data_IF_477281888390
#
_entry.id   IF_477281888390
#
_cell.length_a   1.000
_cell.length_b   1.000
_cell.length_c   1.000
_cell.angle_alpha   90.00
_cell.angle_beta   90.00
_cell.angle_gamma   90.00
#
_symmetry.space_group_name_H-M   'P 1'
#
loop_
_entity.id
_entity.type
_entity.pdbx_description
1 polymer ?
#
# COMPACT_ATOMS: atom_id res chain seq x y z
N UNK A 1 5.32 32.94 -18.41
CA UNK A 1 5.52 34.34 -20.31
C UNK A 1 5.56 35.54 -19.60
N UNK A 2 6.11 36.39 -19.68
CA UNK A 2 6.37 37.71 -19.20
C UNK A 2 6.44 38.62 -20.42
N UNK A 3 6.04 39.93 -19.82
CA UNK A 3 5.49 41.18 -21.08
C UNK A 3 7.10 41.57 -21.93
N UNK A 4 8.21 41.56 -20.40
CA UNK A 4 9.06 41.94 -21.08
C UNK A 4 10.44 40.48 -21.05
N UNK A 5 11.58 40.56 -21.86
CA UNK A 5 12.92 39.81 -21.78
C UNK A 5 13.19 39.97 -20.28
N UNK A 6 13.02 38.64 -19.47
CA UNK A 6 14.00 38.77 -18.57
C UNK A 6 14.91 37.07 -18.33
N UNK A 7 15.78 37.76 -17.46
CA UNK A 7 17.37 36.48 -16.62
C UNK A 7 16.30 35.85 -15.67
N UNK A 8 16.18 34.45 -15.51
CA UNK A 8 15.56 33.52 -14.73
C UNK A 8 16.47 32.82 -13.76
N UNK A 9 16.77 32.92 -13.21
CA UNK A 9 16.72 31.82 -11.51
C UNK A 9 15.91 30.64 -10.92
N UNK A 10 16.28 29.42 -10.82
CA UNK A 10 15.52 28.58 -10.37
C UNK A 10 16.15 27.94 -9.59
N UNK A 11 15.50 27.68 -8.18
CA UNK A 11 16.71 27.21 -7.10
C UNK A 11 15.40 25.99 -6.37
N UNK A 12 16.01 24.15 -6.36
CA UNK A 12 15.46 23.50 -5.34
C UNK A 12 15.82 23.44 -4.22
N UNK A 13 14.92 23.15 -3.57
CA UNK A 13 15.33 23.50 -1.98
C UNK A 13 16.35 24.13 -1.33
N UNK A 14 16.15 24.99 -1.85
CA UNK A 14 16.79 26.68 -1.68
C UNK A 14 18.51 26.31 -2.02
N UNK A 15 18.97 25.35 -3.11
CA UNK A 15 19.97 24.97 -3.92
C UNK A 15 19.61 25.59 -5.43
N UNK A 16 20.78 26.33 -6.23
CA UNK A 16 20.20 27.16 -7.14
C UNK A 16 20.68 25.93 -8.30
N UNK A 17 19.50 25.73 -9.33
CA UNK A 17 19.39 24.21 -9.81
C UNK A 17 19.92 24.63 -11.57
N UNK A 18 19.08 25.90 -11.68
CA UNK A 18 19.23 26.64 -12.64
C UNK A 18 19.23 27.89 -12.99
N UNK A 19 20.39 28.41 -13.90
CA UNK A 19 20.78 30.01 -14.43
C UNK A 19 20.61 29.86 -16.09
N UNK A 20 20.29 30.58 -16.23
CA UNK A 20 21.04 30.64 -17.84
C UNK A 20 21.49 32.61 -18.20
N UNK A 21 21.96 32.56 -18.65
CA UNK A 21 22.81 33.81 -18.97
C UNK A 21 21.68 34.59 -20.10
N UNK A 22 20.49 34.18 -21.18
CA UNK A 22 20.07 34.68 -21.54
C UNK A 22 18.58 35.59 -21.24
N UNK A 23 18.19 36.49 -21.64
CA UNK A 23 17.12 37.23 -21.34
C UNK A 23 15.80 36.55 -22.58
N UNK A 24 14.61 36.39 -21.97
CA UNK A 24 13.52 35.53 -22.54
C UNK A 24 12.27 36.22 -21.85
N UNK A 25 11.09 35.86 -22.88
CA UNK A 25 10.17 36.26 -22.53
C UNK A 25 8.90 34.92 -21.81
N UNK A 26 9.86 33.47 -22.53
CA UNK A 26 9.21 31.99 -22.23
C UNK A 26 10.06 31.67 -21.60
N UNK A 27 10.11 30.89 -20.54
CA UNK A 27 11.20 30.04 -19.53
C UNK A 27 10.25 28.82 -19.43
N UNK A 28 11.14 27.26 -19.73
CA UNK A 28 10.54 25.93 -19.55
C UNK A 28 11.86 25.49 -18.85
N UNK A 29 11.72 25.14 -17.58
CA UNK A 29 12.17 24.15 -16.87
C UNK A 29 11.96 22.29 -17.05
N UNK A 30 13.04 22.12 -17.22
CA UNK A 30 12.50 20.20 -16.92
C UNK A 30 13.59 19.58 -15.63
N UNK A 31 12.78 19.57 -15.04
CA UNK A 31 13.29 18.33 -13.71
C UNK A 31 13.35 17.13 -14.20
N UNK A 32 14.75 16.27 -13.89
CA UNK A 32 14.47 15.44 -14.32
C UNK A 32 15.10 14.26 -12.86
N UNK A 33 14.55 13.08 -12.74
CA UNK A 33 15.38 12.42 -11.76
C UNK A 33 15.42 12.82 -10.54
N UNK A 34 13.68 13.44 -9.89
CA UNK A 34 13.18 13.50 -9.10
C UNK A 34 13.12 12.57 -8.09
N UNK A 35 13.83 12.06 -6.73
CA UNK A 35 13.44 11.04 -5.93
C UNK A 35 12.30 11.49 -4.88
N UNK A 36 11.48 10.25 -4.48
CA UNK A 36 10.46 10.37 -3.15
C UNK A 36 11.05 11.39 -2.09
N UNK A 37 10.28 12.41 -1.85
CA UNK A 37 10.47 13.38 -0.89
C UNK A 37 9.64 14.71 -1.26
N UNK A 38 10.23 16.02 -0.71
CA UNK A 38 9.29 17.34 -0.27
C UNK A 38 10.20 18.01 -1.36
N UNK A 39 9.69 18.81 -2.44
CA UNK A 39 10.38 19.85 -3.16
C UNK A 39 9.82 21.25 -3.08
N UNK A 40 10.85 22.02 -2.83
CA UNK A 40 10.19 23.61 -3.08
C UNK A 40 10.76 23.93 -4.39
N UNK A 41 9.99 25.09 -5.23
CA UNK A 41 11.06 25.57 -6.01
C UNK A 41 10.79 26.61 -6.23
N UNK A 42 11.89 27.38 -6.24
CA UNK A 42 11.74 28.79 -6.12
C UNK A 42 11.94 29.51 -7.36
N UNK A 43 11.24 30.55 -8.29
CA UNK A 43 11.35 30.72 -8.92
C UNK A 43 11.78 33.01 -9.18
N UNK A 44 12.86 33.08 -9.86
CA UNK A 44 13.16 34.34 -9.49
C UNK A 44 13.79 35.64 -10.75
N UNK A 45 13.09 36.45 -11.11
CA UNK A 45 13.11 36.41 -12.12
C UNK A 45 13.75 38.44 -12.28
N UNK A 46 14.92 38.32 -13.38
CA UNK A 46 15.33 39.58 -12.99
C UNK A 46 15.56 40.29 -14.64
N UNK A 47 15.41 41.80 -14.36
CA UNK A 47 15.15 42.60 -15.10
C UNK A 47 16.91 42.98 -16.41
N UNK A 48 17.70 42.45 -15.17
CA UNK A 48 19.51 42.71 -16.05
C UNK A 48 19.94 41.82 -15.35
N UNK A 49 21.50 41.26 -15.56
CA UNK A 49 22.25 40.24 -14.89
C UNK A 49 22.57 41.05 -13.52
N UNK A 50 23.56 40.68 -13.05
CA UNK A 50 24.27 40.60 -11.58
C UNK A 50 25.31 41.51 -12.07
N UNK A 51 25.86 42.54 -11.73
CA UNK A 51 26.78 43.13 -12.13
C UNK A 51 27.58 43.14 -11.54
N UNK A 52 29.12 42.44 -11.75
CA UNK A 52 29.76 42.24 -11.03
C UNK A 52 30.64 43.21 -10.33
N UNK A 53 29.99 44.82 -10.49
CA UNK A 53 31.06 45.65 -10.02
C UNK A 53 30.02 46.24 -8.37
N UNK A 54 28.56 46.15 -8.92
CA UNK A 54 27.82 46.58 -8.03
C UNK A 54 26.99 46.02 -6.58
N UNK A 55 27.07 44.64 -6.83
CA UNK A 55 26.46 43.50 -6.09
C UNK A 55 24.98 43.27 -5.87
N UNK A 56 24.62 44.12 -6.83
CA UNK A 56 23.06 44.55 -6.72
C UNK A 56 22.66 43.34 -8.15
N UNK A 57 21.40 42.95 -7.69
CA UNK A 57 20.75 42.36 -8.85
C UNK A 57 19.50 43.76 -9.00
N UNK A 58 18.81 43.39 -9.98
CA UNK A 58 17.88 44.71 -10.12
C UNK A 58 16.51 43.08 -10.41
N UNK A 59 16.06 43.13 -9.29
CA UNK A 59 14.73 42.14 -9.60
C UNK A 59 13.75 43.25 -9.95
N UNK A 60 12.97 42.30 -11.00
CA UNK A 60 11.42 43.32 -11.47
C UNK A 60 10.30 42.93 -10.70
N UNK A 61 10.52 43.90 -9.42
CA UNK A 61 9.38 43.63 -8.42
C UNK A 61 8.93 42.41 -7.82
N UNK A 62 7.94 42.13 -7.44
CA UNK A 62 7.12 40.76 -6.72
C UNK A 62 7.21 39.99 -6.83
N UNK A 63 8.19 39.40 -8.68
CA UNK A 63 7.65 38.34 -9.19
C UNK A 63 8.73 37.43 -8.70
N UNK A 64 8.80 36.76 -7.35
CA UNK A 64 8.87 35.46 -7.36
C UNK A 64 8.16 34.52 -6.95
N UNK A 65 8.40 33.57 -7.87
CA UNK A 65 7.19 32.69 -7.47
C UNK A 65 7.42 31.30 -7.46
N UNK A 66 6.53 30.61 -5.92
CA UNK A 66 6.52 29.39 -5.41
C UNK A 66 6.58 28.25 -5.73
N UNK A 67 6.56 26.97 -6.01
CA UNK A 67 5.73 25.71 -5.82
C UNK A 67 6.38 24.72 -5.15
N UNK A 68 5.62 24.43 -4.01
CA UNK A 68 5.60 23.23 -3.06
C UNK A 68 5.22 21.51 -3.79
N UNK A 69 5.49 21.18 -3.49
CA UNK A 69 4.97 19.63 -4.05
C UNK A 69 5.75 18.67 -3.14
N UNK A 70 5.01 17.22 -3.44
CA UNK A 70 5.55 15.82 -2.81
C UNK A 70 5.48 15.15 -3.62
N UNK A 71 6.85 14.30 -4.04
CA UNK A 71 6.95 13.18 -4.61
C UNK A 71 7.08 11.99 -4.03
N UNK A 72 6.13 11.39 -4.14
CA UNK A 72 5.78 9.62 -3.56
C UNK A 72 5.31 8.65 -4.69
N UNK A 73 6.34 7.57 -5.11
CA UNK A 73 5.99 6.06 -5.74
C UNK A 73 5.88 4.99 -4.78
N UNK A 74 6.29 5.35 -3.53
CA UNK A 74 6.06 3.94 -2.96
C UNK A 74 4.57 3.87 -2.41
N UNK A 75 4.33 2.49 -2.64
CA UNK A 75 3.11 1.55 -2.32
C UNK A 75 2.91 1.71 -0.73
N UNK A 76 1.78 1.70 -0.66
CA UNK A 76 1.32 2.10 1.00
C UNK A 76 1.53 0.51 1.39
N UNK A 77 1.59 0.24 3.21
CA UNK A 77 1.80 -0.89 3.71
C UNK A 77 0.36 -1.11 3.82
N UNK A 78 0.56 -2.32 3.51
CA UNK A 78 -1.01 -3.41 3.57
C UNK A 78 -0.45 -4.51 4.54
N UNK A 79 -1.25 -5.33 5.47
CA UNK A 79 -1.00 -6.36 6.16
C UNK A 79 -2.02 -6.55 7.24
N UNK A 80 -1.98 -8.10 7.17
CA UNK A 80 -3.03 -8.68 8.62
C UNK A 80 -2.37 -8.96 9.22
N UNK A 81 -2.89 -9.02 10.41
CA UNK A 81 -2.78 -8.95 12.00
C UNK A 81 -2.62 -10.69 11.59
N UNK A 82 -1.70 -11.57 12.47
CA UNK A 82 -1.77 -12.94 12.57
C UNK A 82 -2.14 -13.61 13.66
N UNK A 83 -3.46 -13.59 13.75
CA UNK A 83 -4.37 -14.54 14.74
C UNK A 83 -4.01 -16.18 14.82
N UNK A 84 -3.34 -16.22 15.96
CA UNK A 84 -2.26 -17.43 16.55
C UNK A 84 -2.66 -18.81 15.98
N UNK A 85 -1.96 -19.07 14.97
CA UNK A 85 -1.63 -20.49 14.26
C UNK A 85 -2.75 -21.53 14.26
N UNK A 86 -3.01 -22.34 15.60
CA UNK A 86 -3.74 -23.40 15.86
C UNK A 86 -4.85 -23.90 14.99
N UNK A 87 -5.47 -22.99 14.86
CA UNK A 87 -7.03 -23.45 14.52
C UNK A 87 -6.63 -23.39 12.04
N UNK A 88 -5.21 -22.91 12.03
CA UNK A 88 -5.34 -22.64 10.39
C UNK A 88 -4.74 -23.17 9.96
N UNK A 89 -4.24 -24.24 10.27
CA UNK A 89 -2.57 -24.92 9.53
C UNK A 89 -3.05 -25.95 8.30
N UNK A 90 -4.17 -26.28 8.22
CA UNK A 90 -4.89 -27.17 7.55
C UNK A 90 -5.21 -26.42 6.17
N UNK A 91 -6.34 -25.10 6.85
CA UNK A 91 -6.85 -24.42 5.79
C UNK A 91 -5.89 -23.01 4.98
N UNK A 92 -4.69 -22.79 5.93
CA UNK A 92 -3.86 -22.13 4.72
C UNK A 92 -3.07 -22.94 4.11
N UNK A 93 -2.93 -23.92 4.27
CA UNK A 93 -2.26 -24.97 3.41
C UNK A 93 -3.19 -24.91 1.86
N UNK A 94 -4.39 -24.55 1.99
CA UNK A 94 -5.09 -24.60 0.90
C UNK A 94 -5.71 -23.06 0.16
N UNK A 95 -5.49 -22.12 1.50
CA UNK A 95 -6.43 -20.91 1.05
C UNK A 95 -4.97 -19.65 1.09
N UNK A 96 -3.64 -20.34 1.43
CA UNK A 96 -2.57 -19.23 1.98
C UNK A 96 -2.93 -18.46 3.03
N UNK A 97 -1.69 -17.87 3.59
CA UNK A 97 -1.55 -17.19 4.83
C UNK A 97 -2.43 -16.19 5.15
N UNK A 98 -3.07 -15.47 4.67
CA UNK A 98 -4.17 -14.66 4.51
C UNK A 98 -5.28 -14.74 4.77
N UNK A 99 -5.28 -16.15 5.24
CA UNK A 99 -7.17 -16.87 5.57
C UNK A 99 -7.18 -16.13 7.00
N UNK A 100 -8.31 -15.89 7.35
CA UNK A 100 -9.23 -16.03 8.53
C UNK A 100 -10.36 -17.22 8.90
N UNK A 101 -10.75 -17.53 10.04
CA UNK A 101 -11.61 -18.54 10.29
C UNK A 101 -12.53 -17.88 10.95
N UNK A 102 -13.93 -18.46 10.47
CA UNK A 102 -14.96 -17.74 11.24
C UNK A 102 -15.45 -18.22 12.39
N UNK A 103 -16.21 -17.75 13.29
CA UNK A 103 -16.75 -18.20 14.74
C UNK A 103 -17.83 -18.83 14.11
N UNK A 104 -18.51 -20.21 14.92
CA UNK A 104 -19.45 -20.78 14.89
C UNK A 104 -20.89 -20.56 13.91
N UNK A 105 -21.00 -19.09 14.14
CA UNK A 105 -21.87 -18.40 13.86
C UNK A 105 -22.01 -17.50 12.20
N UNK A 106 -20.92 -18.12 11.55
CA UNK A 106 -20.41 -17.66 10.40
C UNK A 106 -19.39 -15.77 9.98
N UNK A 107 -19.77 -15.04 11.71
CA UNK A 107 -18.74 -14.11 11.92
C UNK A 107 -17.65 -14.55 11.53
N UNK A 108 -16.77 -13.00 11.09
CA UNK A 108 -15.26 -13.16 11.06
C UNK A 108 -14.67 -11.61 10.93
N UNK A 109 -13.45 -11.67 11.40
CA UNK A 109 -12.74 -10.11 11.69
C UNK A 109 -11.99 -9.93 11.05
N UNK A 110 -11.63 -9.22 10.07
CA UNK A 110 -10.09 -9.01 9.46
C UNK A 110 -9.40 -8.03 10.11
N UNK A 111 -8.61 -8.30 10.37
CA UNK A 111 -7.40 -6.62 11.41
C UNK A 111 -6.39 -6.94 10.95
N UNK A 112 -5.41 -5.94 10.74
CA UNK A 112 -4.97 -5.78 9.92
C UNK A 112 -3.61 -4.40 10.25
N UNK A 113 -2.81 -4.03 9.27
CA UNK A 113 -2.19 -2.64 9.44
C UNK A 113 -1.83 -1.83 8.17
N UNK A 114 -2.32 -0.83 7.71
CA UNK A 114 -2.37 -0.03 6.85
C UNK A 114 -1.43 1.31 6.90
N UNK A 115 -1.34 1.59 5.91
CA UNK A 115 -0.26 3.23 6.55
C UNK A 115 -1.29 4.20 6.56
N UNK A 116 -0.67 4.93 7.70
CA UNK A 116 -1.85 6.24 7.94
C UNK A 116 -1.92 6.47 6.82
N UNK A 117 -3.27 7.61 6.88
CA UNK A 117 -3.99 7.98 5.82
C UNK A 117 -4.45 7.87 4.91
N UNK A 118 -3.82 6.36 4.25
CA UNK A 118 -4.36 5.66 3.31
C UNK A 118 -5.93 5.29 3.03
N UNK A 119 -6.99 5.31 2.57
CA UNK A 119 -7.88 5.24 1.97
C UNK A 119 -8.22 3.58 1.85
N UNK A 120 -8.56 2.40 2.93
CA UNK A 120 -8.67 1.27 3.13
C UNK A 120 -10.08 1.01 2.26
N UNK A 121 -10.25 0.15 0.92
CA UNK A 121 -11.51 -0.71 0.71
C UNK A 121 -11.08 -2.51 0.60
N UNK A 122 -12.72 -2.90 0.95
CA UNK A 122 -12.93 -3.88 0.94
C UNK A 122 -13.86 -4.36 -0.52
N UNK A 123 -13.18 -5.31 -1.68
CA UNK A 123 -14.23 -5.58 -2.27
C UNK A 123 -14.45 -4.28 -3.12
N UNK A 124 -13.81 -2.91 -3.17
CA UNK A 124 -14.28 -1.63 -3.49
C UNK A 124 -15.17 -1.23 -2.43
N UNK A 125 -15.36 -1.44 -1.70
CA UNK A 125 -16.73 -0.17 -0.31
C UNK A 125 -15.97 0.01 0.85
N UNK A 126 -15.90 0.53 0.90
CA UNK A 126 -15.15 1.62 2.16
C UNK A 126 -16.51 1.33 3.77
N UNK A 127 -17.50 0.83 3.75
CA UNK A 127 -18.91 0.71 4.61
C UNK A 127 -18.24 -0.25 5.30
N UNK A 128 -18.21 0.15 7.22
CA UNK A 128 -17.82 -1.23 7.96
C UNK A 128 -16.17 -1.05 8.16
N UNK A 129 -15.56 -0.29 7.41
CA UNK A 129 -14.56 -0.06 7.81
C UNK A 129 -13.68 0.87 8.49
N UNK A 130 -13.09 0.62 9.68
CA UNK A 130 -12.17 1.44 10.69
C UNK A 130 -10.93 1.69 10.39
N UNK A 131 -10.39 2.72 9.93
CA UNK A 131 -8.57 2.70 10.43
C UNK A 131 -8.26 3.92 11.49
N UNK A 132 -7.56 3.27 12.21
CA UNK A 132 -7.14 4.14 13.56
C UNK A 132 -6.07 4.95 13.04
N UNK A 133 -5.52 6.22 14.30
CA UNK A 133 -4.44 6.90 13.40
C UNK A 133 -3.23 6.02 13.95
N UNK A 134 -2.86 4.80 14.27
CA UNK A 134 -2.03 4.34 14.31
C UNK A 134 -2.15 3.72 12.98
N UNK A 135 -2.95 3.68 11.87
CA UNK A 135 -2.95 2.36 10.75
C UNK A 135 -3.79 1.11 10.91
N UNK A 136 -3.94 1.05 12.45
CA UNK A 136 -4.54 -0.57 12.08
C UNK A 136 -6.22 -0.31 12.08
N UNK A 137 -6.79 -1.29 11.10
CA UNK A 137 -7.97 -1.57 10.58
C UNK A 137 -8.71 -2.73 11.58
N UNK A 138 -9.87 -2.77 11.56
CA UNK A 138 -10.76 -4.27 11.89
C UNK A 138 -11.89 -3.98 11.22
N UNK A 139 -12.26 -5.28 10.30
CA UNK A 139 -13.66 -5.36 9.38
C UNK A 139 -14.50 -6.51 9.66
N UNK A 140 -15.84 -6.54 10.28
CA UNK A 140 -16.48 -7.73 10.42
C UNK A 140 -17.19 -8.06 9.52
N UNK A 141 -17.35 -9.07 9.32
CA UNK A 141 -18.48 -9.63 8.31
C UNK A 141 -19.06 -10.81 8.58
N UNK A 142 -19.81 -11.12 7.74
CA UNK A 142 -20.29 -12.77 7.91
C UNK A 142 -21.02 -13.91 6.60
N UNK A 143 -20.62 -15.16 6.69
CA UNK A 143 -20.32 -15.98 5.28
C UNK A 143 -21.99 -16.08 5.78
N UNK A 144 -22.87 -16.38 4.17
CA UNK A 144 -23.70 -16.95 4.28
C UNK A 144 -24.25 -18.23 5.00
N UNK A 145 -25.17 -18.51 5.18
CA UNK A 145 -25.80 -20.08 5.57
C UNK A 145 -24.79 -21.02 4.94
N UNK A 146 -25.07 -21.08 3.60
CA UNK A 146 -24.58 -21.93 2.41
C UNK A 146 -22.99 -21.67 1.61
N UNK A 147 -21.76 -20.62 2.37
CA UNK A 147 -21.13 -20.51 2.09
C UNK A 147 -19.71 -21.06 2.86
N UNK A 148 -18.76 -21.91 2.45
CA UNK A 148 -17.87 -22.71 3.56
C UNK A 148 -16.78 -21.91 3.05
N UNK A 149 -16.20 -20.65 2.11
CA UNK A 149 -15.27 -19.69 2.44
C UNK A 149 -15.75 -18.63 1.06
N UNK A 150 -15.09 -17.51 1.40
CA UNK A 150 -15.39 -16.40 0.33
C UNK A 150 -13.95 -15.71 0.40
N UNK A 151 -13.90 -15.18 -0.61
CA UNK A 151 -12.79 -14.38 -1.03
C UNK A 151 -12.96 -13.13 -0.76
N UNK A 152 -11.88 -11.82 -0.30
CA UNK A 152 -12.36 -10.23 -0.19
C UNK A 152 -10.46 -9.93 -1.12
N UNK A 153 -11.08 -8.77 -1.87
CA UNK A 153 -10.03 -7.61 -1.81
C UNK A 153 -9.81 -7.13 -0.91
N UNK A 154 -8.64 -6.58 -0.37
CA UNK A 154 -8.73 -5.08 0.26
C UNK A 154 -7.52 -4.70 -0.60
N UNK A 155 -7.79 -3.12 -0.73
CA UNK A 155 -6.83 -2.10 -1.85
C UNK A 155 -6.73 -1.07 -0.51
N UNK A 156 -5.54 -0.59 -0.07
CA UNK A 156 -4.76 0.51 0.38
C UNK A 156 -4.31 1.29 -1.44
N UNK A 157 -5.00 2.77 -0.78
CA UNK A 157 -4.53 3.80 -1.35
C UNK A 157 -4.38 4.81 -0.85
N UNK A 158 -2.66 5.49 -0.77
CA UNK A 158 -2.63 6.51 -0.39
C UNK A 158 -2.80 7.86 -0.70
N UNK A 159 -2.12 9.09 -0.19
CA UNK A 159 -2.30 10.48 -0.52
C UNK A 159 -1.77 10.57 -2.46
N UNK A 160 -0.75 9.84 -2.22
CA UNK A 160 0.06 10.18 -3.56
C UNK A 160 -0.44 9.44 -4.65
N UNK A 161 -1.76 8.43 -4.54
CA UNK A 161 -2.68 7.42 -5.18
C UNK A 161 -1.82 6.28 -5.52
N UNK A 162 -0.70 5.65 -4.92
CA UNK A 162 -0.33 4.43 -5.00
C UNK A 162 -1.08 3.60 -4.02
N UNK A 163 -0.55 2.12 -4.79
CA UNK A 163 -1.63 1.12 -4.22
C UNK A 163 -0.93 -0.03 -4.35
N UNK A 164 -1.86 -0.47 -3.22
CA UNK A 164 -1.54 -2.07 -2.25
C UNK A 164 -2.78 -2.99 -2.15
N UNK A 165 -2.89 -3.95 -2.95
CA UNK A 165 -3.85 -4.98 -3.21
C UNK A 165 -3.38 -6.10 -2.18
N UNK A 166 -4.84 -6.80 -1.39
CA UNK A 166 -4.39 -7.97 -0.42
C UNK A 166 -5.55 -8.97 -0.55
N UNK A 167 -5.60 -10.19 -0.91
CA UNK A 167 -6.60 -10.98 -0.76
C UNK A 167 -6.39 -12.23 -0.09
N UNK A 168 -7.58 -11.92 0.82
CA UNK A 168 -7.89 -12.82 1.81
C UNK A 168 -9.24 -13.76 1.88
N UNK A 169 -8.88 -14.76 2.50
CA UNK A 169 -9.43 -16.11 2.33
C UNK A 169 -10.70 -16.03 4.05
N UNK A 170 -11.81 -16.02 3.79
CA UNK A 170 -13.02 -15.80 4.99
C UNK A 170 -12.80 -17.95 4.94
N UNK A 171 -13.24 -18.40 5.86
CA UNK A 171 -13.35 -19.82 5.60
C UNK A 171 -14.08 -20.29 6.98
N UNK A 172 -14.98 -20.97 6.45
CA UNK A 172 -15.92 -21.49 7.72
C UNK A 172 -15.86 -22.31 8.68
N UNK A 173 -15.48 -21.90 9.65
CA UNK A 173 -15.35 -23.28 10.86
C UNK A 173 -15.22 -24.85 10.64
N UNK A 174 -14.26 -25.46 10.59
CA UNK A 174 -14.51 -27.10 10.22
C UNK A 174 -15.11 -27.68 8.64
N UNK A 175 -15.36 -26.52 7.56
CA UNK A 175 -15.90 -26.74 6.64
C UNK A 175 -14.70 -27.80 5.81
N UNK A 176 -13.69 -27.59 6.12
CA UNK A 176 -12.29 -27.95 5.23
C UNK A 176 -11.42 -29.18 6.41
N UNK A 177 -12.24 -29.54 7.48
CA UNK A 177 -11.69 -30.79 8.09
C UNK A 177 -11.61 -32.01 7.47
N UNK A 178 -10.60 -32.61 7.97
CA UNK A 178 -10.51 -33.94 7.41
C UNK A 178 -11.33 -34.80 8.53
N UNK A 179 -12.38 -34.77 8.07
CA UNK A 179 -13.29 -36.09 8.93
C UNK A 179 -12.90 -37.46 9.04
N UNK A 180 -12.29 -38.04 7.77
CA UNK A 180 -12.04 -39.45 8.06
C UNK A 180 -11.36 -39.81 6.79
N UNK A 181 -10.46 -40.41 7.41
CA UNK A 181 -9.04 -41.04 6.53
C UNK A 181 -8.95 -42.46 6.52
N UNK A 182 -9.87 -43.43 5.49
CA UNK A 182 -9.81 -44.69 5.22
C UNK A 182 -8.12 -44.97 4.99
N UNK A 183 -7.41 -45.78 5.14
CA UNK A 183 -6.08 -46.24 4.46
C UNK A 183 -6.70 -47.89 3.89
N UNK A 184 -6.59 -48.66 2.81
CA UNK A 184 -6.72 -49.64 2.70
C UNK A 184 -5.52 -50.14 1.75
N UNK A 185 -5.31 -51.70 2.16
CA UNK A 185 -4.33 -52.17 1.95
C UNK A 185 -4.90 -53.27 0.67
N UNK A 186 -4.85 -53.65 -0.24
CA UNK A 186 -5.51 -54.66 -1.51
C UNK A 186 -6.95 -54.84 -0.94
N UNK A 187 -7.70 -53.56 -0.69
CA UNK A 187 -9.15 -53.22 -0.89
C UNK A 187 -9.09 -54.22 0.70
N UNK A 188 -8.43 -54.14 1.60
CA UNK A 188 -8.60 -54.14 3.02
C UNK A 188 -8.59 -53.44 3.91
N UNK A 189 -9.07 -52.85 4.95
CA UNK A 189 -9.07 -52.28 6.32
C UNK A 189 -7.53 -52.63 6.76
N UNK A 190 -6.55 -51.37 7.14
CA UNK A 190 -5.01 -51.50 7.52
C UNK A 190 -5.63 -50.87 8.95
N UNK A 191 -5.58 -52.17 9.99
CA UNK A 191 -5.77 -52.30 11.48
C UNK A 191 -4.97 -51.23 11.88
N UNK A 192 -5.20 -50.13 13.07
CA UNK A 192 -3.81 -49.44 14.21
C UNK A 192 -3.75 -50.32 15.01
N UNK A 193 -2.60 -50.49 15.50
CA UNK A 193 -2.40 -50.99 16.48
C UNK A 193 -2.02 -49.84 17.82
N UNK A 194 -2.70 -50.28 18.83
CA UNK A 194 -2.59 -49.75 20.03
C UNK A 194 -2.92 -48.50 20.01
N UNK A 195 -3.73 -47.22 19.55
CA UNK A 195 -4.49 -46.29 19.70
C UNK A 195 -3.91 -45.04 19.19
N UNK A 196 -2.58 -45.30 18.54
CA UNK A 196 -1.71 -44.69 18.12
C UNK A 196 -1.70 -44.91 16.58
N UNK A 197 -2.02 -43.71 15.62
CA UNK A 197 -2.08 -43.92 13.83
C UNK A 197 -0.63 -44.22 13.76
N UNK A 198 -0.31 -45.46 13.95
CA UNK A 198 1.13 -45.88 13.23
C UNK A 198 0.47 -46.85 11.97
N UNK A 199 1.16 -46.29 11.00
CA UNK A 199 0.98 -46.57 9.51
C UNK A 199 2.17 -48.06 9.41
N UNK A 200 2.32 -49.64 9.40
CA UNK A 200 3.15 -49.93 9.06
C UNK A 200 2.73 -50.72 7.68
N UNK A 201 3.43 -50.00 6.83
CA UNK A 201 4.02 -50.86 5.37
C UNK A 201 4.58 -52.46 5.79
N UNK A 202 3.99 -53.26 5.63
CA UNK A 202 4.95 -54.44 5.14
C UNK A 202 5.62 -54.25 3.65
N UNK A 203 6.16 -54.30 3.55
CA UNK A 203 7.31 -54.89 2.23
C UNK A 203 6.82 -56.00 1.63
#
# INVERSE_FOLDING_TARGET
VFENDVFMELSVNGQKAYSDNKFKKEWKFVLDDLEDGDYVIDFTAYTSKKDNISGKDAIIGDSDARLAFSIDTSAPILSLSQKSAESVENVSAIFGANTVITEDDGSYTIEGLTEKSSTLTIDGETDGITVNENGSFSITKKLSDNENYKSHTLKAVDNAGNVTELMVYAVRKGSFAIKEIELKNNGEDIQTVDGEKKISMKS
#
